data_IF_236762517859
#
_entry.id   IF_236762517859
#
_cell.length_a   1.000
_cell.length_b   1.000
_cell.length_c   1.000
_cell.angle_alpha   90.00
_cell.angle_beta   90.00
_cell.angle_gamma   90.00
#
_symmetry.space_group_name_H-M   'P 1'
#
loop_
_entity.id
_entity.type
_entity.pdbx_description
1 polymer ?
#
# COMPACT_ATOMS: atom_id res chain seq x y z
N UNK A 1 3.27 16.04 -15.39
CA UNK A 1 1.66 17.03 -14.77
C UNK A 1 0.90 16.47 -16.22
N UNK A 2 0.67 15.17 -16.22
CA UNK A 2 -0.18 15.11 -17.70
C UNK A 2 -0.58 13.78 -17.77
N UNK A 3 -0.78 12.32 -17.10
CA UNK A 3 -1.43 11.54 -17.46
C UNK A 3 -2.99 11.24 -16.71
N UNK A 4 -3.06 12.12 -15.02
CA UNK A 4 -3.78 12.09 -14.41
C UNK A 4 -5.31 12.92 -14.76
N UNK A 5 -5.43 13.60 -16.10
CA UNK A 5 -6.26 14.43 -16.16
C UNK A 5 -8.46 14.02 -16.43
N UNK A 6 -7.98 12.86 -16.29
CA UNK A 6 -9.62 12.18 -16.98
C UNK A 6 -9.81 10.74 -15.75
N UNK A 7 -9.06 10.96 -15.20
CA UNK A 7 -9.33 9.46 -13.48
C UNK A 7 -10.35 9.77 -12.66
N UNK A 8 -11.69 9.41 -12.74
CA UNK A 8 -12.30 9.84 -11.21
C UNK A 8 -11.24 9.65 -10.02
N UNK A 9 -12.05 10.09 -8.98
CA UNK A 9 -11.04 10.22 -7.92
C UNK A 9 -11.89 8.94 -6.56
N UNK A 10 -10.88 8.47 -6.77
CA UNK A 10 -11.49 7.18 -5.74
C UNK A 10 -11.75 7.59 -4.33
N UNK A 11 -10.25 8.32 -4.12
CA UNK A 11 -10.37 9.04 -2.24
C UNK A 11 -10.13 10.51 -2.27
N UNK A 12 -10.79 11.30 -1.61
CA UNK A 12 -10.39 12.42 -1.35
C UNK A 12 -9.76 12.74 -0.06
N UNK A 13 -8.96 13.13 0.72
CA UNK A 13 -8.71 13.80 1.84
C UNK A 13 -8.86 15.88 1.88
N UNK A 14 -9.54 16.31 2.41
CA UNK A 14 -9.90 17.45 2.45
C UNK A 14 -9.64 18.39 3.65
N UNK A 15 -8.60 18.96 4.10
CA UNK A 15 -7.96 20.26 4.91
C UNK A 15 -8.14 19.02 6.28
N UNK A 16 -7.89 17.59 6.07
CA UNK A 16 -7.99 16.62 7.26
C UNK A 16 -6.90 16.97 8.04
N UNK A 17 -7.10 17.19 9.90
CA UNK A 17 -6.63 17.10 11.19
C UNK A 17 -6.93 16.17 11.70
N UNK A 18 -6.34 15.71 12.19
CA UNK A 18 -5.89 14.26 13.79
C UNK A 18 -4.97 14.67 14.57
N UNK A 19 -5.58 14.13 16.20
CA UNK A 19 -5.01 13.90 16.90
C UNK A 19 -5.17 12.85 17.83
N UNK A 20 -4.51 12.38 18.88
CA UNK A 20 -4.78 11.18 19.78
C UNK A 20 -5.20 12.00 21.09
N UNK A 21 -4.60 13.06 21.39
CA UNK A 21 -4.47 13.87 22.78
C UNK A 21 -4.89 15.26 21.90
N UNK A 22 -4.16 16.21 22.55
CA UNK A 22 -4.43 17.98 22.28
C UNK A 22 -3.21 17.98 21.06
N UNK A 23 -2.45 17.25 20.93
CA UNK A 23 -1.43 17.45 19.67
C UNK A 23 -1.82 16.66 18.45
N UNK A 24 -1.81 17.43 17.25
CA UNK A 24 -2.17 16.93 16.72
C UNK A 24 -1.19 16.34 15.38
N UNK A 25 -1.42 14.93 15.13
CA UNK A 25 -0.77 14.12 14.55
C UNK A 25 -0.53 13.93 12.82
N UNK A 26 -1.81 14.27 12.49
CA UNK A 26 -2.38 14.72 11.20
C UNK A 26 -2.50 16.18 10.69
N UNK A 27 -1.81 17.33 10.11
CA UNK A 27 -2.41 18.60 10.57
C UNK A 27 -2.91 19.17 8.44
N UNK A 28 -4.05 19.52 8.67
CA UNK A 28 -4.47 20.21 7.42
C UNK A 28 -3.58 19.55 6.07
N UNK A 29 -4.12 17.95 6.46
CA UNK A 29 -3.63 17.36 4.66
C UNK A 29 -4.89 17.28 3.92
N UNK A 30 -4.36 17.51 2.42
CA UNK A 30 -5.25 17.53 1.64
C UNK A 30 -4.30 16.67 0.55
N UNK A 31 -5.27 15.80 -0.11
CA UNK A 31 -4.62 14.91 -1.68
C UNK A 31 -5.52 14.42 -1.91
N UNK A 32 -6.03 13.37 -3.41
CA UNK A 32 -7.05 12.97 -4.11
C UNK A 32 -5.76 11.80 -4.96
N UNK A 33 -6.69 10.12 -4.36
CA UNK A 33 -6.02 9.30 -4.88
C UNK A 33 -7.32 8.70 -6.46
N UNK A 34 -6.95 8.57 -7.50
CA UNK A 34 -7.59 8.03 -8.26
C UNK A 34 -7.69 6.81 -8.47
N UNK A 35 -9.08 6.38 -9.21
CA UNK A 35 -9.29 5.10 -9.27
C UNK A 35 -7.99 4.44 -10.56
N UNK A 36 -7.88 3.06 -9.63
CA UNK A 36 -6.48 2.23 -10.44
C UNK A 36 -5.55 2.92 -10.73
N UNK A 37 -5.25 3.91 -9.67
CA UNK A 37 -3.85 4.47 -9.13
C UNK A 37 -3.32 3.42 -7.92
N UNK A 38 -1.64 3.45 -8.18
CA UNK A 38 -0.87 2.79 -7.36
C UNK A 38 0.07 3.78 -6.31
N UNK A 39 -0.27 4.35 -5.58
CA UNK A 39 0.33 5.56 -4.38
C UNK A 39 0.98 4.77 -3.41
N UNK A 40 2.31 5.43 -3.09
CA UNK A 40 3.01 4.80 -1.99
C UNK A 40 2.95 6.37 -0.59
N UNK A 41 2.26 5.87 -0.29
CA UNK A 41 2.60 7.26 1.24
C UNK A 41 4.05 6.65 1.74
N UNK A 42 5.18 7.58 2.07
CA UNK A 42 6.02 7.76 2.57
C UNK A 42 6.56 8.87 3.67
N UNK A 43 7.44 8.51 4.38
CA UNK A 43 8.11 9.61 5.26
C UNK A 43 8.45 8.74 6.28
N UNK A 44 9.33 9.59 7.52
CA UNK A 44 10.15 8.75 8.90
C UNK A 44 8.82 8.37 9.60
N UNK A 45 9.70 7.36 10.84
CA UNK A 45 8.30 6.84 11.62
C UNK A 45 7.95 8.58 12.45
N UNK A 46 6.61 8.37 13.07
CA UNK A 46 6.24 9.20 13.63
C UNK A 46 5.49 10.52 12.80
N UNK A 47 5.52 10.18 11.53
CA UNK A 47 5.53 11.48 10.35
C UNK A 47 3.47 11.37 9.87
N UNK A 48 3.14 10.22 10.70
CA UNK A 48 1.75 10.22 10.55
C UNK A 48 1.06 9.37 9.86
N UNK A 49 1.60 8.52 8.99
CA UNK A 49 1.26 7.82 8.18
C UNK A 49 0.22 6.64 8.70
N UNK A 50 0.77 5.83 9.79
CA UNK A 50 -0.16 4.90 10.25
C UNK A 50 -1.63 5.69 10.71
N UNK A 51 -1.22 6.92 10.72
CA UNK A 51 -2.83 7.19 11.68
C UNK A 51 -3.75 7.76 10.15
N UNK A 52 -2.82 7.98 8.75
CA UNK A 52 -3.67 7.85 7.52
C UNK A 52 -3.76 6.64 7.37
N UNK A 53 -3.59 5.48 7.34
CA UNK A 53 -4.03 4.43 7.41
C UNK A 53 -5.71 3.90 7.99
N UNK A 54 -5.12 4.36 9.28
CA UNK A 54 -6.34 4.53 10.13
C UNK A 54 -7.43 5.09 10.07
N UNK A 55 -7.36 6.25 9.46
CA UNK A 55 -8.33 7.39 8.79
C UNK A 55 -8.95 6.96 7.18
N UNK A 56 -8.35 6.58 6.52
CA UNK A 56 -9.00 5.94 5.30
C UNK A 56 -9.59 4.61 5.03
N UNK A 57 -9.16 3.63 6.43
CA UNK A 57 -10.41 2.68 6.38
C UNK A 57 -11.46 2.59 7.61
N UNK A 58 -11.61 4.08 8.24
CA UNK A 58 -12.75 4.44 9.71
C UNK A 58 -12.60 3.84 10.40
N UNK A 59 -11.48 3.61 10.94
CA UNK A 59 -10.71 3.43 12.08
C UNK A 59 -10.67 4.53 13.21
N UNK A 60 -10.00 5.53 12.41
CA UNK A 60 -9.89 6.72 13.48
C UNK A 60 -11.07 8.37 12.45
N UNK A 61 -11.99 8.23 13.43
CA UNK A 61 -12.74 9.67 12.58
C UNK A 61 -11.95 11.45 12.97
N UNK A 62 -11.59 12.07 11.38
CA UNK A 62 -10.73 13.43 11.56
C UNK A 62 -11.60 14.30 12.93
N UNK A 63 -10.91 15.06 13.54
CA UNK A 63 -11.28 16.22 13.94
C UNK A 63 -11.95 17.47 13.10
N UNK A 64 -11.34 17.67 12.39
CA UNK A 64 -12.09 18.71 11.41
C UNK A 64 -11.53 18.09 9.99
N UNK A 65 -11.98 18.77 8.99
CA UNK A 65 -11.76 18.54 7.64
C UNK A 65 -12.74 17.04 7.37
N UNK A 66 -12.47 16.55 5.48
CA UNK A 66 -13.55 15.59 5.31
C UNK A 66 -12.62 14.53 4.39
N UNK A 67 -12.96 13.49 4.68
CA UNK A 67 -12.77 12.06 3.80
C UNK A 67 -13.62 11.58 2.87
N UNK A 68 -13.62 11.39 1.23
CA UNK A 68 -14.55 11.42 0.58
C UNK A 68 -14.02 10.16 0.16
N UNK A 69 -15.02 8.59 -0.07
CA UNK A 69 -14.51 8.02 -1.28
C UNK A 69 -15.76 7.82 -2.33
N UNK A 70 -15.17 7.72 -3.34
CA UNK A 70 -15.60 7.97 -4.60
C UNK A 70 -17.14 9.36 -4.53
N UNK A 71 -16.58 10.17 -3.78
CA UNK A 71 -17.06 11.74 -3.99
C UNK A 71 -18.38 11.51 -2.67
N UNK A 72 -18.34 10.44 -1.99
CA UNK A 72 -19.07 10.73 -0.49
C UNK A 72 -18.32 10.58 0.58
N UNK A 73 -18.90 11.54 1.79
CA UNK A 73 -17.69 11.81 2.83
C UNK A 73 -18.05 10.47 3.57
N UNK A 74 -17.04 10.32 4.07
CA UNK A 74 -17.00 9.42 5.08
C UNK A 74 -17.38 9.63 6.40
N UNK A 75 -18.95 8.97 6.70
CA UNK A 75 -19.53 9.37 7.95
C UNK A 75 -19.53 7.79 8.97
N UNK A 76 -20.10 8.18 10.18
CA UNK A 76 -20.50 6.62 10.81
C UNK A 76 -21.83 6.05 9.76
N UNK A 77 -22.87 6.76 9.65
CA UNK A 77 -23.64 6.10 8.36
C UNK A 77 -23.70 5.21 7.83
N UNK A 78 -22.45 5.71 6.90
CA UNK A 78 -21.90 4.78 5.95
C UNK A 78 -20.40 3.88 5.88
N UNK A 79 -20.46 3.78 7.09
CA UNK A 79 -18.81 2.86 7.53
C UNK A 79 -18.72 1.51 6.84
N UNK A 80 -20.00 1.06 6.24
CA UNK A 80 -20.82 -0.13 5.58
C UNK A 80 -20.14 0.38 4.25
N UNK A 81 -20.20 1.16 3.52
CA UNK A 81 -19.94 1.66 1.89
C UNK A 81 -18.27 1.56 1.95
N UNK A 82 -17.55 2.02 3.29
CA UNK A 82 -16.27 2.34 3.66
C UNK A 82 -15.52 1.15 3.89
N UNK A 83 -16.79 0.00 4.04
CA UNK A 83 -15.77 -1.09 4.58
C UNK A 83 -16.12 -1.86 3.22
N UNK A 84 -16.90 -2.46 2.57
CA UNK A 84 -17.62 -2.46 1.34
C UNK A 84 -16.31 -2.34 0.31
N UNK A 85 -15.84 -1.35 -0.20
CA UNK A 85 -14.97 -0.79 -1.18
C UNK A 85 -13.58 -0.88 -0.62
N UNK A 86 -13.02 -0.55 1.11
CA UNK A 86 -11.50 -0.66 0.96
C UNK A 86 -11.25 -2.06 1.96
N UNK A 87 -10.02 -2.07 1.48
CA UNK A 87 -9.29 -3.51 2.08
C UNK A 87 -8.08 -3.14 2.52
N UNK A 88 -7.56 -3.41 4.09
CA UNK A 88 -6.52 -3.06 4.32
C UNK A 88 -5.59 -4.57 4.88
N UNK A 89 -4.13 -4.71 4.31
CA UNK A 89 -3.59 -5.64 4.52
C UNK A 89 -2.53 -5.02 5.80
N UNK A 90 -2.77 -5.76 7.58
CA UNK A 90 -1.89 -4.98 8.00
C UNK A 90 -0.10 -5.53 8.17
N UNK A 91 0.81 -4.91 8.87
CA UNK A 91 1.92 -5.14 8.89
C UNK A 91 2.36 -6.40 9.28
N UNK A 92 1.51 -6.36 10.57
CA UNK A 92 1.75 -7.88 11.14
C UNK A 92 0.47 -8.65 10.78
N UNK A 93 0.73 -10.05 10.25
CA UNK A 93 -0.61 -11.13 9.73
C UNK A 93 -1.12 -11.26 10.89
N UNK A 94 -0.23 -12.25 12.15
CA UNK A 94 -1.11 -11.90 13.12
C UNK A 94 -1.88 -11.67 13.94
N UNK A 95 -2.28 -10.25 13.91
CA UNK A 95 -3.33 -9.12 14.33
C UNK A 95 -4.54 -9.33 13.13
N UNK A 96 -4.34 -10.03 12.18
CA UNK A 96 -5.70 -10.14 11.28
C UNK A 96 -6.35 -11.06 11.45
N UNK A 97 -5.27 -12.76 11.86
CA UNK A 97 -6.07 -13.85 11.83
C UNK A 97 -7.56 -13.88 12.89
N UNK A 98 -8.27 -14.64 12.71
CA UNK A 98 -9.55 -14.40 13.39
C UNK A 98 -10.33 -16.21 13.04
N UNK A 99 -9.88 -17.07 11.82
CA UNK A 99 -10.30 -18.06 11.26
C UNK A 99 -9.33 -19.14 12.18
N UNK A 100 -9.66 -20.48 12.09
CA UNK A 100 -9.08 -21.57 13.27
C UNK A 100 -8.25 -22.34 12.06
N UNK A 101 -8.61 -22.12 10.66
CA UNK A 101 -7.78 -22.54 9.37
C UNK A 101 -7.78 -21.18 8.32
N UNK A 102 -6.29 -21.20 7.27
CA UNK A 102 -6.29 -20.34 6.82
C UNK A 102 -7.90 -20.00 5.91
N UNK A 103 -8.40 -21.57 5.77
CA UNK A 103 -9.83 -21.09 4.76
C UNK A 103 -10.88 -20.28 5.59
N UNK A 104 -10.77 -20.69 6.36
CA UNK A 104 -11.77 -20.27 7.57
C UNK A 104 -11.10 -18.78 7.79
N UNK A 105 -10.36 -18.10 7.52
CA UNK A 105 -10.00 -17.00 7.92
C UNK A 105 -10.47 -16.46 6.14
N UNK A 106 -9.60 -16.41 5.12
CA UNK A 106 -10.57 -16.26 3.94
C UNK A 106 -11.81 -15.99 3.52
N UNK A 107 -12.72 -16.91 4.55
CA UNK A 107 -14.12 -17.16 4.24
C UNK A 107 -15.00 -16.04 5.41
N UNK A 108 -14.02 -15.64 6.16
CA UNK A 108 -14.95 -14.98 7.03
C UNK A 108 -15.49 -13.52 6.79
N UNK A 109 -14.99 -12.88 5.87
CA UNK A 109 -15.16 -11.22 5.15
C UNK A 109 -16.11 -11.81 4.34
N UNK A 110 -16.67 -13.40 3.79
CA UNK A 110 -17.66 -13.57 3.12
C UNK A 110 -18.93 -14.00 3.57
N UNK A 111 -18.27 -14.99 5.09
CA UNK A 111 -19.89 -15.12 5.86
C UNK A 111 -20.32 -14.10 6.55
N UNK A 112 -19.67 -12.94 7.01
CA UNK A 112 -19.99 -11.70 7.42
C UNK A 112 -21.17 -10.74 5.92
N UNK A 113 -20.43 -11.00 5.13
CA UNK A 113 -21.56 -10.56 3.90
C UNK A 113 -22.74 -11.20 3.54
N UNK A 114 -22.90 -12.81 4.16
CA UNK A 114 -23.76 -13.49 3.62
C UNK A 114 -23.89 -14.34 2.69
N UNK A 115 -22.88 -14.47 2.01
CA UNK A 115 -22.41 -15.20 0.57
C UNK A 115 -22.86 -16.86 0.96
N UNK A 116 -24.04 -17.63 0.35
CA UNK A 116 -24.06 -18.73 0.10
C UNK A 116 -22.68 -19.42 0.10
N UNK A 117 -23.10 -20.58 0.92
CA UNK A 117 -21.87 -21.44 1.26
C UNK A 117 -20.89 -22.13 0.08
N UNK A 118 -21.86 -22.37 -1.04
CA UNK A 118 -21.16 -23.05 -2.28
C UNK A 118 -20.13 -21.60 -3.06
N UNK A 119 -21.05 -20.46 -3.14
CA UNK A 119 -20.30 -19.86 -3.67
C UNK A 119 -19.05 -19.19 -2.65
N UNK A 120 -18.70 -19.37 -1.22
CA UNK A 120 -17.25 -19.21 -0.59
C UNK A 120 -16.80 -19.90 -1.32
N UNK A 121 -17.14 -20.92 -0.85
CA UNK A 121 -16.02 -21.76 -1.34
C UNK A 121 -14.93 -22.46 -3.03
N UNK A 122 -16.10 -21.55 -4.12
CA UNK A 122 -15.43 -21.50 -4.75
C UNK A 122 -14.35 -19.87 -5.25
N UNK A 123 -15.05 -18.69 -4.13
CA UNK A 123 -14.29 -18.03 -4.14
C UNK A 123 -13.06 -17.97 -3.20
N UNK A 124 -12.86 -18.86 -2.07
CA UNK A 124 -12.12 -19.16 -1.54
C UNK A 124 -10.87 -19.35 -2.40
N UNK A 125 -11.46 -20.66 -3.05
CA UNK A 125 -10.14 -21.22 -3.90
C UNK A 125 -9.75 -20.64 -4.97
N UNK A 126 -10.59 -20.19 -5.49
CA UNK A 126 -10.25 -18.81 -6.96
C UNK A 126 -9.46 -17.88 -5.95
N UNK A 127 -9.31 -17.55 -4.65
CA UNK A 127 -8.32 -16.47 -4.64
C UNK A 127 -7.30 -17.25 -4.08
N UNK A 128 -7.33 -18.27 -3.19
CA UNK A 128 -6.23 -19.02 -2.73
C UNK A 128 -4.72 -19.79 -3.82
N UNK A 129 -5.41 -19.48 -4.93
CA UNK A 129 -4.59 -19.71 -6.00
C UNK A 129 -4.26 -18.53 -6.81
N UNK A 130 -5.00 -17.65 -6.53
CA UNK A 130 -4.46 -15.61 -7.01
C UNK A 130 -2.84 -15.62 -6.62
N UNK A 131 -2.96 -16.05 -4.97
CA UNK A 131 -2.56 -15.86 -3.85
C UNK A 131 -1.22 -16.96 -3.63
N UNK A 132 -1.41 -17.91 -4.37
CA UNK A 132 -0.32 -19.15 -4.31
C UNK A 132 -0.53 -19.88 -2.96
N UNK A 133 -1.39 -20.28 -2.57
CA UNK A 133 -1.80 -20.93 -0.99
C UNK A 133 -2.53 -21.94 -1.01
N UNK A 134 -2.96 -22.64 -2.00
CA UNK A 134 -3.72 -23.59 -2.16
C UNK A 134 -3.69 -24.90 -1.19
N UNK A 135 -2.45 -25.27 -1.41
CA UNK A 135 -1.87 -26.65 -0.44
C UNK A 135 -1.78 -26.07 1.34
N UNK A 136 -2.04 -24.80 1.50
CA UNK A 136 -2.06 -24.57 2.92
C UNK A 136 -3.42 -24.08 3.76
N UNK A 137 -4.60 -24.35 3.33
CA UNK A 137 -5.80 -23.43 3.66
C UNK A 137 -6.48 -24.66 4.34
N UNK A 138 -5.75 -25.89 4.74
CA UNK A 138 -6.26 -26.64 5.97
C UNK A 138 -4.91 -26.25 7.40
N UNK A 139 -4.24 -25.37 6.91
CA UNK A 139 -3.50 -25.42 7.69
C UNK A 139 -4.16 -24.34 9.09
N UNK A 140 -3.57 -24.22 10.18
CA UNK A 140 -3.57 -23.45 11.09
C UNK A 140 -2.30 -22.52 11.49
N UNK A 141 -3.20 -20.99 11.15
CA UNK A 141 -2.31 -19.72 11.41
C UNK A 141 -0.76 -19.74 12.07
N UNK A 142 -0.96 -20.23 12.84
CA UNK A 142 0.83 -20.55 13.66
C UNK A 142 1.95 -21.84 12.92
N UNK A 143 0.85 -22.22 12.16
CA UNK A 143 1.99 -23.43 11.42
C UNK A 143 2.70 -22.82 10.18
N UNK A 144 2.09 -21.64 9.92
CA UNK A 144 2.56 -20.97 8.32
C UNK A 144 3.60 -19.80 8.77
N UNK A 145 4.68 -20.33 7.74
CA UNK A 145 5.36 -19.37 7.66
C UNK A 145 5.07 -17.91 7.95
N UNK A 146 6.30 -16.87 7.93
CA UNK A 146 5.50 -15.13 7.89
C UNK A 146 5.29 -14.77 6.54
N UNK A 147 5.84 -15.31 5.45
CA UNK A 147 5.51 -15.48 4.20
C UNK A 147 4.08 -15.66 3.58
N UNK A 148 3.57 -16.60 4.47
CA UNK A 148 2.32 -17.38 4.32
C UNK A 148 1.12 -16.74 4.85
N UNK A 149 1.08 -16.46 6.05
CA UNK A 149 0.33 -15.48 6.87
C UNK A 149 0.29 -14.19 6.17
N UNK A 150 1.42 -13.53 5.25
CA UNK A 150 0.92 -12.53 4.76
C UNK A 150 -0.06 -13.05 3.46
N UNK A 151 0.09 -14.46 2.44
CA UNK A 151 -0.46 -14.26 1.75
C UNK A 151 -1.91 -14.92 2.00
N UNK A 152 -2.43 -15.32 2.91
CA UNK A 152 -3.80 -15.38 3.46
C UNK A 152 -4.28 -14.21 4.20
N UNK A 153 -3.67 -13.06 4.61
CA UNK A 153 -3.93 -12.09 4.76
C UNK A 153 -4.47 -11.51 3.77
N UNK A 154 -3.87 -11.34 2.59
CA UNK A 154 -3.96 -10.81 0.97
C UNK A 154 -5.19 -11.56 0.79
N UNK A 155 -5.51 -13.05 1.10
CA UNK A 155 -6.17 -13.57 0.22
C UNK A 155 -8.07 -13.10 0.67
N UNK A 156 -7.13 -12.86 2.16
CA UNK A 156 -8.95 -12.89 3.09
C UNK A 156 -9.44 -11.16 2.62
N UNK A 157 -8.48 -10.52 2.64
CA UNK A 157 -9.19 -9.15 1.72
C UNK A 157 -9.41 -9.37 0.38
N UNK A 158 -8.81 -10.10 -0.80
CA UNK A 158 -9.39 -9.98 -1.92
C UNK A 158 -10.19 -10.81 -2.14
N UNK A 159 -11.18 -11.99 -1.08
CA UNK A 159 -12.51 -12.74 -1.15
C UNK A 159 -13.52 -11.56 -1.10
N UNK A 160 -13.13 -10.12 -0.18
CA UNK A 160 -14.33 -9.30 -0.30
C UNK A 160 -14.21 -8.61 -1.91
N UNK A 161 -13.81 -8.65 -2.32
CA UNK A 161 -12.95 -7.80 -4.02
C UNK A 161 -13.60 -6.48 -3.50
N UNK A 162 -12.16 -5.77 -2.20
CA UNK A 162 -12.80 -4.14 -2.95
C UNK A 162 -12.80 -3.70 -4.03
N UNK A 163 -12.63 -2.77 -4.33
CA UNK A 163 -11.95 -1.80 -5.41
C UNK A 163 -10.58 -0.63 -4.70
N UNK A 164 -10.39 -0.53 -3.69
CA UNK A 164 -9.22 0.05 -3.17
C UNK A 164 -8.41 -1.03 -2.02
N UNK A 165 -7.05 -0.96 -1.87
CA UNK A 165 -6.64 -2.26 -1.17
C UNK A 165 -5.01 -1.30 -0.63
N UNK A 166 -5.29 -0.88 0.56
CA UNK A 166 -4.34 -0.32 1.51
C UNK A 166 -3.35 -1.53 1.94
N UNK A 167 -1.90 -1.38 1.71
CA UNK A 167 -1.11 -2.32 2.53
C UNK A 167 -0.73 -0.64 3.34
N UNK A 168 -0.09 -1.75 4.78
CA UNK A 168 0.35 -0.93 5.57
C UNK A 168 1.78 -1.50 6.09
N UNK A 169 2.91 -1.24 5.64
CA UNK A 169 4.01 -2.07 6.00
C UNK A 169 4.12 -3.07 5.69
N UNK A 170 2.73 -3.97 5.43
CA UNK A 170 2.78 -5.18 4.70
C UNK A 170 3.47 -6.32 4.18
N UNK A 171 5.32 -5.26 4.18
CA UNK A 171 6.12 -6.36 3.20
C UNK A 171 7.55 -6.39 4.56
N UNK A 172 7.29 -5.38 5.32
CA UNK A 172 8.35 -5.29 6.46
C UNK A 172 9.06 -6.39 6.96
N UNK A 173 7.78 -7.35 7.43
CA UNK A 173 8.45 -8.76 8.13
C UNK A 173 8.41 -10.39 7.59
N UNK A 174 8.59 -9.80 6.04
CA UNK A 174 8.88 -10.56 5.23
C UNK A 174 10.26 -10.74 4.76
N UNK A 175 11.10 -12.16 4.03
CA UNK A 175 12.05 -12.47 3.73
C UNK A 175 12.05 -11.48 1.81
N UNK A 176 13.63 -11.48 1.66
CA UNK A 176 13.75 -10.59 0.63
C UNK A 176 12.70 -11.37 -1.09
N UNK A 177 12.40 -12.50 -0.96
CA UNK A 177 11.54 -12.98 -1.51
C UNK A 177 10.30 -13.34 -1.74
N UNK A 178 10.17 -12.85 -0.32
CA UNK A 178 8.89 -12.85 -0.05
C UNK A 178 8.15 -11.17 -0.45
N UNK A 179 9.02 -10.57 -0.18
CA UNK A 179 8.85 -8.89 -0.56
C UNK A 179 8.70 -8.69 -2.10
N UNK A 180 9.48 -9.38 -2.58
CA UNK A 180 9.61 -9.34 -4.03
C UNK A 180 8.03 -9.62 -4.62
N UNK A 181 7.61 -10.86 -4.45
CA UNK A 181 6.48 -11.26 -4.28
C UNK A 181 5.14 -10.69 -4.22
N UNK A 182 5.33 -9.91 -3.16
CA UNK A 182 3.99 -8.62 -2.58
C UNK A 182 4.02 -7.60 -3.38
N UNK A 183 5.63 -7.35 -4.10
CA UNK A 183 5.56 -6.03 -4.34
C UNK A 183 5.24 -6.03 -6.11
N UNK A 184 5.38 -7.31 -6.45
CA UNK A 184 4.88 -7.75 -7.86
C UNK A 184 3.21 -7.87 -7.77
N UNK A 185 3.02 -8.56 -6.68
CA UNK A 185 1.61 -8.67 -6.51
C UNK A 185 0.62 -7.21 -6.64
N UNK A 186 1.57 -6.26 -5.87
CA UNK A 186 0.57 -5.02 -5.66
C UNK A 186 0.21 -4.57 -7.00
N UNK A 187 1.03 -4.68 -8.27
CA UNK A 187 1.40 -4.04 -9.40
C UNK A 187 0.52 -4.90 -10.10
N UNK A 188 0.02 -5.80 -9.89
CA UNK A 188 -0.56 -6.89 -10.69
C UNK A 188 -2.17 -6.93 -10.07
N UNK A 189 -2.50 -6.26 -8.81
CA UNK A 189 -3.59 -5.84 -8.42
C UNK A 189 -3.98 -4.31 -9.21
N UNK A 190 -3.01 -3.52 -9.30
CA UNK A 190 -3.20 -2.22 -9.80
C UNK A 190 -3.63 -2.66 -11.53
N UNK A 191 -3.22 -3.08 -11.83
CA UNK A 191 -3.26 -3.81 -13.24
C UNK A 191 -4.80 -4.30 -13.94
N UNK A 192 -5.29 -4.90 -12.91
CA UNK A 192 -6.42 -5.60 -12.43
C UNK A 192 -7.19 -4.54 -12.20
N UNK A 193 -7.16 -3.26 -12.19
CA UNK A 193 -8.04 -1.91 -12.45
C UNK A 193 -8.61 -1.99 -10.91
N UNK A 194 -7.53 -2.65 -9.82
CA UNK A 194 -7.74 -1.59 -8.35
C UNK A 194 -6.98 -0.33 -7.92
N UNK A 195 -7.70 0.02 -7.48
CA UNK A 195 -6.76 1.16 -6.63
C UNK A 195 -5.97 0.55 -5.35
N UNK A 196 -4.41 0.85 -5.72
CA UNK A 196 -3.37 0.20 -4.68
C UNK A 196 -2.98 1.40 -3.79
N UNK A 197 -2.98 1.59 -2.46
CA UNK A 197 -2.23 2.70 -1.75
C UNK A 197 -1.55 1.52 -0.67
N UNK A 198 -0.08 2.28 -0.76
CA UNK A 198 1.03 1.93 0.38
C UNK A 198 1.37 2.77 0.92
N UNK A 199 1.67 2.46 2.52
CA UNK A 199 2.69 2.59 3.16
C UNK A 199 3.14 2.24 3.42
N UNK A 200 4.86 2.23 3.37
CA UNK A 200 5.99 2.08 3.44
C UNK A 200 7.30 3.13 3.88
N UNK A 201 8.75 2.33 4.12
CA UNK A 201 9.41 2.75 4.37
C UNK A 201 10.82 2.01 3.20
N UNK A 202 10.14 1.34 2.40
CA UNK A 202 11.00 0.81 2.01
C UNK A 202 11.11 1.33 0.10
N UNK A 203 12.31 2.18 -0.48
CA UNK A 203 12.54 3.11 -1.11
C UNK A 203 12.10 2.18 -2.51
N UNK A 204 12.70 0.72 -2.36
CA UNK A 204 12.52 0.08 -3.68
C UNK A 204 10.72 -0.70 -4.01
N UNK A 205 10.52 -0.83 -3.19
CA UNK A 205 8.57 -0.39 -3.39
C UNK A 205 7.89 0.61 -3.82
N UNK A 206 8.62 2.13 -3.42
CA UNK A 206 8.21 3.10 -4.08
C UNK A 206 8.26 3.30 -5.94
N UNK A 207 9.14 2.89 -6.31
CA UNK A 207 10.10 2.91 -7.26
C UNK A 207 8.78 2.26 -8.29
N UNK A 208 7.93 1.15 -7.92
CA UNK A 208 6.72 0.41 -9.18
C UNK A 208 4.87 1.40 -8.67
N UNK A 209 5.37 2.99 -7.71
CA UNK A 209 3.92 3.69 -7.42
C UNK A 209 3.70 4.56 -8.79
N UNK A 210 2.86 4.84 -9.40
CA UNK A 210 2.48 6.14 -10.04
C UNK A 210 2.99 6.98 -9.40
N UNK A 211 2.53 7.26 -7.85
CA UNK A 211 2.85 8.67 -7.36
C UNK A 211 3.06 8.16 -6.01
N UNK A 212 3.83 9.19 -5.19
CA UNK A 212 4.16 9.10 -3.88
C UNK A 212 3.77 10.49 -3.51
N UNK A 213 3.21 10.02 -2.15
CA UNK A 213 2.89 10.90 -1.32
C UNK A 213 4.18 11.11 -0.04
N UNK A 214 4.76 12.35 0.41
CA UNK A 214 5.80 12.41 1.19
C UNK A 214 5.10 13.18 2.52
N UNK A 215 5.47 12.31 3.84
CA UNK A 215 5.13 12.88 5.07
C UNK A 215 5.65 13.21 5.55
N UNK A 216 5.59 14.35 6.57
CA UNK A 216 6.44 14.61 7.40
C UNK A 216 5.77 15.78 8.31
N UNK A 217 6.16 15.44 9.73
CA UNK A 217 5.40 15.89 10.68
C UNK A 217 3.90 16.22 11.29
N UNK A 218 3.40 15.49 10.33
CA UNK A 218 2.38 15.18 10.19
C UNK A 218 1.39 16.20 8.93
N UNK A 219 2.22 16.37 7.63
CA UNK A 219 1.81 17.33 6.97
C UNK A 219 2.32 16.55 5.71
N UNK A 220 1.65 16.27 4.75
CA UNK A 220 2.01 15.87 3.29
C UNK A 220 2.99 17.44 2.53
N UNK A 221 3.97 17.29 2.06
CA UNK A 221 5.02 18.27 2.26
C UNK A 221 5.57 17.86 0.68
N UNK A 222 5.54 16.81 0.19
CA UNK A 222 5.58 16.87 -1.47
C UNK A 222 4.73 15.31 -1.96
N UNK A 223 4.13 16.09 -3.23
CA UNK A 223 3.51 14.93 -4.27
C UNK A 223 4.06 14.78 -5.69
N UNK A 224 4.52 13.54 -6.21
CA UNK A 224 4.89 13.30 -7.20
C UNK A 224 5.51 12.10 -7.39
N UNK A 225 5.90 11.99 -9.51
CA UNK A 225 5.99 10.59 -9.39
C UNK A 225 7.45 10.09 -8.89
N UNK A 226 7.71 9.09 -8.50
CA UNK A 226 9.08 8.46 -7.93
C UNK A 226 10.07 8.95 -8.52
N UNK A 227 10.67 9.19 -9.81
CA UNK A 227 10.97 10.41 -10.39
C UNK A 227 11.88 11.07 -9.73
N UNK A 228 10.34 12.08 -9.91
CA UNK A 228 10.45 13.54 -9.37
C UNK A 228 10.54 13.82 -7.66
N UNK A 229 10.41 12.50 -6.99
CA UNK A 229 10.65 12.58 -5.50
C UNK A 229 11.86 12.11 -5.47
N UNK A 230 12.52 11.04 -5.98
CA UNK A 230 14.08 10.51 -6.24
C UNK A 230 15.19 12.01 -6.58
N UNK A 231 14.79 12.69 -7.06
CA UNK A 231 15.61 13.45 -8.00
C UNK A 231 16.00 14.56 -7.04
N UNK A 232 15.51 15.41 -6.08
CA UNK A 232 15.87 16.15 -4.56
C UNK A 232 16.60 15.18 -3.41
N UNK A 233 17.82 14.50 -3.27
CA UNK A 233 18.23 13.51 -2.66
C UNK A 233 18.39 14.62 -1.20
N UNK A 234 18.47 15.85 -1.64
CA UNK A 234 18.70 16.63 -0.34
C UNK A 234 17.84 17.13 0.52
N UNK A 235 16.34 17.02 0.14
CA UNK A 235 15.12 17.46 0.95
C UNK A 235 14.93 15.79 1.48
N UNK A 236 14.90 15.06 0.39
CA UNK A 236 15.17 13.63 1.07
C UNK A 236 15.66 13.07 2.61
N UNK A 237 16.72 13.52 2.46
CA UNK A 237 17.95 13.19 3.66
C UNK A 237 17.49 14.97 4.69
N UNK A 238 17.27 15.99 4.32
CA UNK A 238 16.56 16.36 5.66
C UNK A 238 15.67 16.12 6.16
N UNK A 239 14.51 15.24 5.76
CA UNK A 239 13.14 14.36 6.33
C UNK A 239 14.08 13.01 6.72
N UNK A 240 14.87 12.36 6.70
CA UNK A 240 15.49 11.62 7.40
C UNK A 240 14.78 10.31 6.33
N UNK A 241 14.67 10.34 4.83
CA UNK A 241 14.58 9.26 3.51
C UNK A 241 15.46 8.73 2.75
N UNK A 242 15.88 7.94 2.54
CA UNK A 242 16.88 7.68 1.66
C UNK A 242 16.42 7.49 0.16
N UNK A 243 17.28 7.09 -0.82
CA UNK A 243 17.37 6.97 -1.89
C UNK A 243 17.17 5.37 -2.46
N UNK A 244 16.36 4.95 -3.29
CA UNK A 244 16.50 3.55 -3.73
C UNK A 244 17.51 2.99 -3.96
N UNK A 245 18.22 1.93 -3.53
CA UNK A 245 19.83 1.36 -3.96
C UNK A 245 20.32 1.18 -5.36
N UNK A 246 19.07 0.81 -6.00
CA UNK A 246 19.37 1.35 -7.57
C UNK A 246 19.80 2.19 -8.29
N UNK A 247 19.20 3.49 -7.92
CA UNK A 247 19.35 4.83 -7.91
C UNK A 247 21.18 4.99 -7.39
N UNK A 248 21.12 4.67 -6.11
CA UNK A 248 22.33 5.03 -5.19
C UNK A 248 23.42 4.66 -5.95
N UNK A 249 23.41 3.73 -6.02
CA UNK A 249 24.45 2.73 -6.80
C UNK A 249 24.71 3.74 -8.00
N UNK A 250 23.73 3.50 -9.12
CA UNK A 250 23.75 3.94 -10.27
C UNK A 250 24.92 5.49 -10.29
N UNK A 251 24.57 6.04 -8.95
CA UNK A 251 25.03 7.53 -8.85
C UNK A 251 26.56 7.38 -8.88
N UNK A 252 27.04 6.50 -7.68
CA UNK A 252 28.30 6.23 -6.90
C UNK A 252 28.84 5.51 -8.52
N UNK A 253 28.14 4.87 -9.35
CA UNK A 253 29.06 4.48 -10.46
C UNK A 253 29.34 5.53 -11.58
N UNK A 254 28.73 6.45 -11.43
CA UNK A 254 28.58 7.32 -12.77
C UNK A 254 29.96 8.44 -11.89
N UNK A 255 30.54 8.70 -10.81
CA UNK A 255 31.31 9.55 -10.19
C UNK A 255 32.63 8.64 -11.03
N UNK A 256 32.54 7.66 -11.28
CA UNK A 256 33.87 6.43 -11.47
C UNK A 256 34.44 6.26 -13.20
N UNK A 257 32.53 6.06 -13.51
CA UNK A 257 32.52 5.97 -15.10
C UNK A 257 30.91 6.63 -15.31
N UNK A 258 31.34 7.69 -16.06
CA UNK A 258 30.15 9.10 -16.48
C UNK A 258 29.53 8.65 -17.69
N UNK A 259 30.22 6.83 -18.42
CA UNK A 259 29.08 6.77 -19.21
C UNK A 259 27.81 6.17 -18.28
N UNK A 260 27.67 5.74 -17.18
CA UNK A 260 26.73 4.91 -16.49
C UNK A 260 26.14 6.30 -15.95
N UNK A 261 24.53 6.24 -16.74
CA UNK A 261 23.93 6.82 -16.49
C UNK A 261 22.33 6.67 -15.10
N UNK A 262 22.44 7.22 -14.28
CA UNK A 262 21.73 6.73 -12.74
C UNK A 262 20.41 6.64 -13.22
N UNK A 263 19.54 5.71 -12.69
CA UNK A 263 18.67 5.30 -12.81
C UNK A 263 17.39 4.38 -11.86
N UNK A 264 16.12 4.75 -11.43
CA UNK A 264 15.56 3.72 -10.77
C UNK A 264 15.48 2.38 -11.31
N UNK A 265 15.85 2.15 -12.85
CA UNK A 265 15.29 0.58 -13.40
C UNK A 265 16.29 0.05 -13.29
N UNK A 266 16.27 -0.83 -12.49
CA UNK A 266 18.10 -1.50 -12.67
C UNK A 266 18.43 -2.73 -14.02
N UNK A 267 17.27 -3.12 -14.43
CA UNK A 267 17.58 -3.23 -15.79
C UNK A 267 18.13 -2.48 -16.60
N UNK A 268 17.87 -1.13 -16.49
CA UNK A 268 18.55 -0.34 -17.54
C UNK A 268 19.78 -0.01 -17.20
N UNK A 269 20.32 0.13 -15.47
CA UNK A 269 21.54 0.16 -15.17
C UNK A 269 22.24 -1.27 -15.17
N UNK A 270 21.92 -2.14 -15.45
CA UNK A 270 22.75 -3.29 -15.62
C UNK A 270 23.23 -3.43 -17.21
N UNK A 271 22.33 -2.56 -18.20
CA UNK A 271 22.65 -3.00 -19.39
C UNK A 271 23.51 -1.49 -19.49
N UNK A 272 23.74 -0.76 -19.10
CA UNK A 272 24.15 0.20 -18.70
C UNK A 272 26.15 0.22 -18.38
N UNK A 273 25.86 -0.46 -17.49
CA UNK A 273 27.05 -1.20 -16.94
C UNK A 273 27.78 -2.25 -17.65
N UNK A 274 27.08 -3.12 -18.25
CA UNK A 274 27.41 -3.89 -19.45
C UNK A 274 27.91 -3.26 -20.88
N UNK A 275 27.56 -2.05 -20.86
CA UNK A 275 28.17 -1.19 -22.06
C UNK A 275 29.15 -0.21 -22.14
N UNK A 276 29.74 -0.43 -21.26
CA UNK A 276 31.05 0.39 -21.10
C UNK A 276 32.44 -0.21 -20.89
#
# INVERSE_FOLDING_TARGET
MSEHINKPVAIRFDDVCFGYDEALVVKNVSFEIYQQEYVCVIGHNGSGKSTISKLLTGLLKPRSGTIYLYGHPVTKDNLKFLRDNVGIVFQNPDNQFIGITAEDDIAFGLENRKFPRNEMREIVHSVAKQVGIENILKFEPHKLSGGQKQRVAIGSILAINPNVILFDESTSMLDPKGKLDIKRFMVTLKNTGKSVISITHDMEEVINADRVLVMNHGNLVRSGTPSEIFEDEAFLREIRLDIPFTLALGKALAEKHPAIRPTLDLQKLIKSILSC
#
